data_IF_431577934895
#
_entry.id   IF_431577934895
#
_cell.length_a   1.000
_cell.length_b   1.000
_cell.length_c   1.000
_cell.angle_alpha   90.00
_cell.angle_beta   90.00
_cell.angle_gamma   90.00
#
_symmetry.space_group_name_H-M   'P 1'
#
loop_
_entity.id
_entity.type
_entity.pdbx_description
1 polymer ?
#
# COMPACT_ATOMS: atom_id res chain seq x y z
N UNK A 1 -12.02 -1.93 -14.39
CA UNK A 1 -12.44 -2.86 -14.08
C UNK A 1 -12.55 -2.87 -12.53
N UNK A 2 -12.84 -4.14 -11.79
CA UNK A 2 -12.70 -4.57 -10.32
C UNK A 2 -11.84 -5.08 -10.12
N UNK A 3 -11.26 -4.98 -8.70
CA UNK A 3 -10.60 -6.09 -8.15
C UNK A 3 -10.65 -5.99 -6.52
N UNK A 4 -10.65 -7.23 -6.23
CA UNK A 4 -10.90 -7.35 -5.05
C UNK A 4 -9.64 -7.46 -4.35
N UNK A 5 -8.77 -6.52 -3.94
CA UNK A 5 -7.50 -6.91 -3.05
C UNK A 5 -7.86 -7.72 -1.70
N UNK A 6 -7.31 -8.38 -1.24
CA UNK A 6 -7.07 -9.28 -0.56
C UNK A 6 -6.15 -9.30 0.45
N UNK A 7 -5.09 -8.98 -0.06
CA UNK A 7 -3.80 -8.43 0.51
C UNK A 7 -2.95 -7.71 -0.32
N UNK A 8 -1.99 -6.76 0.89
CA UNK A 8 -0.83 -6.39 0.23
C UNK A 8 -0.14 -5.96 1.25
N UNK A 9 1.34 -6.12 0.62
CA UNK A 9 2.78 -5.71 1.14
C UNK A 9 3.54 -4.72 0.63
N UNK A 10 3.85 -3.42 1.70
CA UNK A 10 4.46 -2.21 1.27
C UNK A 10 5.32 -2.29 1.41
N UNK A 11 6.37 -1.90 0.51
CA UNK A 11 7.89 -1.74 0.79
C UNK A 11 8.02 -0.22 2.20
N UNK A 12 7.92 -0.98 3.26
CA UNK A 12 8.44 -0.13 4.41
C UNK A 12 9.80 -0.08 4.75
N UNK A 13 11.17 -0.65 4.80
CA UNK A 13 11.81 -0.97 4.52
C UNK A 13 12.88 -0.44 3.64
N UNK A 14 12.27 0.27 2.52
CA UNK A 14 13.32 1.25 1.39
C UNK A 14 14.14 1.91 2.21
N UNK A 15 15.03 1.55 3.20
CA UNK A 15 16.18 2.33 3.60
C UNK A 15 16.74 1.15 4.26
N UNK A 16 18.02 0.62 2.91
CA UNK A 16 18.75 -0.11 3.94
C UNK A 16 19.86 0.97 5.15
N UNK A 17 20.03 1.74 5.00
CA UNK A 17 20.35 2.73 6.32
C UNK A 17 19.33 2.68 7.73
N UNK A 18 19.90 2.16 8.29
CA UNK A 18 19.24 2.05 9.73
C UNK A 18 19.34 4.01 10.27
N UNK A 19 17.89 4.67 9.20
CA UNK A 19 17.85 5.71 9.93
C UNK A 19 16.53 6.45 9.54
N UNK A 20 15.63 6.69 10.98
CA UNK A 20 14.69 7.11 11.32
C UNK A 20 14.21 8.33 10.15
N UNK A 21 13.24 8.33 9.54
CA UNK A 21 12.07 9.35 9.15
C UNK A 21 12.93 10.13 7.91
N UNK A 22 11.89 10.38 6.97
CA UNK A 22 12.11 11.89 5.83
C UNK A 22 11.80 12.50 6.52
N UNK A 23 12.94 13.68 7.14
CA UNK A 23 13.10 14.83 7.81
C UNK A 23 11.92 16.12 7.15
N UNK A 24 10.91 15.65 6.90
CA UNK A 24 9.82 17.18 5.84
C UNK A 24 8.47 16.28 5.88
N UNK A 25 7.81 15.64 6.75
CA UNK A 25 6.65 15.44 6.88
C UNK A 25 6.42 14.41 8.01
N UNK A 26 5.36 14.90 8.77
CA UNK A 26 4.73 14.90 9.43
C UNK A 26 3.87 12.65 10.00
N UNK A 27 5.08 11.90 8.81
CA UNK A 27 4.59 10.72 8.78
C UNK A 27 5.68 9.60 9.83
N UNK A 28 5.56 10.09 11.05
CA UNK A 28 6.44 9.47 12.44
C UNK A 28 5.97 8.04 12.56
N UNK A 29 5.10 7.82 12.09
CA UNK A 29 4.33 6.81 12.83
C UNK A 29 4.29 5.24 12.62
N UNK A 30 4.51 4.91 11.07
CA UNK A 30 4.42 3.77 10.67
C UNK A 30 6.02 2.62 10.70
N UNK A 31 6.28 3.10 11.71
CA UNK A 31 7.57 1.91 12.44
C UNK A 31 6.91 0.91 12.91
N UNK A 32 5.61 1.19 14.10
CA UNK A 32 5.06 -0.47 14.88
C UNK A 32 4.31 -1.03 13.57
N UNK A 33 4.54 -2.33 14.20
CA UNK A 33 4.09 -3.37 13.26
C UNK A 33 2.01 -2.98 13.25
N UNK A 34 2.01 -2.71 14.11
CA UNK A 34 0.43 -1.86 14.55
C UNK A 34 -0.23 -0.81 12.95
N UNK A 35 1.11 -0.08 13.41
CA UNK A 35 1.02 0.92 12.14
C UNK A 35 0.94 0.46 10.98
N UNK A 36 1.48 -0.49 10.59
CA UNK A 36 1.77 -0.84 9.02
C UNK A 36 0.42 -1.82 8.95
N UNK A 37 0.16 -2.74 9.90
CA UNK A 37 -1.31 -3.30 9.71
C UNK A 37 -2.33 -2.72 9.48
N UNK A 38 -2.61 -1.50 10.03
CA UNK A 38 -3.44 -0.35 9.69
C UNK A 38 -3.58 0.34 7.95
N UNK A 39 -2.39 0.73 7.77
CA UNK A 39 -2.08 0.85 6.57
C UNK A 39 -2.64 -0.29 5.71
N UNK A 40 -1.86 -1.29 5.76
CA UNK A 40 -2.73 -2.43 4.82
C UNK A 40 -4.23 -2.29 4.70
N UNK A 41 -4.61 -2.82 6.24
CA UNK A 41 -6.27 -3.05 6.16
C UNK A 41 -7.06 -1.88 5.53
N UNK A 42 -6.61 -0.87 5.43
CA UNK A 42 -7.04 0.30 5.21
C UNK A 42 -7.31 0.24 3.44
N UNK A 43 -6.37 -0.18 2.73
CA UNK A 43 -6.26 -0.46 1.26
C UNK A 43 -6.66 -1.50 0.93
N UNK A 44 -7.23 -2.66 1.95
CA UNK A 44 -7.72 -4.29 1.06
C UNK A 44 -9.26 -3.40 1.34
N UNK A 45 -9.93 -4.62 -0.28
CA UNK A 45 -11.08 -4.43 -0.41
C UNK A 45 -11.31 -4.29 -1.92
N UNK A 46 -12.69 -3.50 -2.45
CA UNK A 46 -12.61 -3.46 -3.74
C UNK A 46 -12.26 -2.02 -4.39
N UNK A 47 -11.55 -2.64 -4.94
CA UNK A 47 -11.01 -1.02 -6.03
C UNK A 47 -11.44 -0.88 -7.47
N UNK A 48 -11.52 -0.04 -8.04
CA UNK A 48 -11.96 0.21 -9.59
C UNK A 48 -11.25 0.78 -10.48
N UNK A 49 -10.04 0.38 -11.03
CA UNK A 49 -8.86 0.40 -11.64
C UNK A 49 -8.77 -0.14 -13.09
N UNK A 50 -8.71 0.81 -14.16
CA UNK A 50 -8.47 0.17 -15.43
C UNK A 50 -7.59 -1.19 -15.72
N UNK A 51 -7.27 -1.04 -15.51
CA UNK A 51 -5.94 -2.37 -15.35
C UNK A 51 -5.02 -2.44 -14.32
N UNK A 52 -4.28 -3.46 -13.87
CA UNK A 52 -3.53 -4.12 -13.09
C UNK A 52 -2.12 -3.09 -12.25
N UNK A 53 -2.18 -2.24 -13.72
CA UNK A 53 -0.69 -1.24 -13.49
C UNK A 53 -1.50 0.47 -12.78
N UNK A 54 -2.49 0.47 -13.24
CA UNK A 54 -3.86 1.63 -13.06
C UNK A 54 -4.53 1.44 -11.07
N UNK A 55 -4.64 0.02 -11.01
CA UNK A 55 -4.73 -0.42 -9.41
C UNK A 55 -3.20 -0.07 -8.64
N UNK A 56 -2.59 -0.60 -8.84
CA UNK A 56 -0.59 -0.38 -8.56
C UNK A 56 -1.01 1.25 -8.12
N UNK A 57 -0.94 2.03 -9.25
CA UNK A 57 -0.70 3.38 -9.12
C UNK A 57 -1.90 4.22 -8.04
N UNK A 58 -3.48 3.98 -8.54
CA UNK A 58 -3.88 4.21 -6.89
C UNK A 58 -4.16 4.17 -5.93
N UNK A 59 -3.70 2.86 -5.70
CA UNK A 59 -2.84 2.54 -4.27
C UNK A 59 -1.77 3.13 -4.13
N UNK A 60 -0.89 3.21 -4.51
CA UNK A 60 0.57 4.02 -4.11
C UNK A 60 0.12 5.72 -3.96
N UNK A 61 -0.63 6.01 -4.66
CA UNK A 61 -1.12 7.52 -5.00
C UNK A 61 -1.96 7.47 -3.12
N UNK A 62 -2.94 6.65 -2.94
CA UNK A 62 -4.11 6.56 -2.02
C UNK A 62 -2.85 6.74 -0.41
N UNK A 63 -2.28 5.39 -0.55
CA UNK A 63 -1.32 4.93 0.44
C UNK A 63 -0.12 5.66 0.84
N UNK A 64 0.67 6.29 0.21
CA UNK A 64 1.98 7.07 -0.16
C UNK A 64 3.33 6.28 -0.10
N UNK A 65 3.05 4.71 0.27
CA UNK A 65 3.87 4.09 0.03
C UNK A 65 4.02 3.31 -1.27
N UNK A 66 5.38 2.58 -1.70
CA UNK A 66 5.57 1.71 -2.53
C UNK A 66 5.08 -0.06 -2.39
N UNK A 67 4.44 -0.39 -3.44
CA UNK A 67 3.70 -1.39 -3.22
C UNK A 67 4.93 -2.69 -3.18
N UNK A 68 5.13 -3.50 -2.24
CA UNK A 68 5.87 -4.21 -2.78
C UNK A 68 5.46 -6.00 -3.57
N UNK A 69 4.19 -6.07 -3.16
CA UNK A 69 3.59 -7.04 -3.38
C UNK A 69 2.13 -6.91 -3.27
N UNK A 70 0.97 -7.39 -4.15
CA UNK A 70 -0.53 -7.23 -4.25
C UNK A 70 -1.10 -8.21 -4.39
N UNK A 71 -2.26 -8.68 -3.65
CA UNK A 71 -3.01 -9.97 -3.87
C UNK A 71 -4.49 -9.53 -3.95
N UNK A 72 -4.58 -9.73 -5.10
CA UNK A 72 -6.15 -9.68 -5.96
C UNK A 72 -7.05 -10.42 -6.85
N UNK A 73 -8.44 -10.26 -6.43
CA UNK A 73 -8.99 -11.11 -7.46
C UNK A 73 -9.65 -10.23 -8.55
N UNK A 74 -9.86 -10.49 -9.69
CA UNK A 74 -10.31 -9.70 -10.70
C UNK A 74 -11.93 -10.02 -10.46
N UNK A 75 -12.83 -9.03 -10.07
CA UNK A 75 -14.12 -9.78 -10.22
C UNK A 75 -14.62 -9.22 -11.47
N UNK A 76 -14.64 -10.18 -12.62
CA UNK A 76 -15.26 -9.82 -14.22
C UNK A 76 -16.91 -9.71 -13.82
N UNK A 77 -17.53 -8.55 -14.31
CA UNK A 77 -19.03 -8.73 -14.04
C UNK A 77 -19.37 -9.33 -15.20
#
# INVERSE_FOLDING_TARGET
MKFLVTDIEFHFDKDEGDTICNSELDTFFIASELDRQEVRDRHLGVWEADDDNDLLDEITASSGWEIKNIYYEIQLK
#
